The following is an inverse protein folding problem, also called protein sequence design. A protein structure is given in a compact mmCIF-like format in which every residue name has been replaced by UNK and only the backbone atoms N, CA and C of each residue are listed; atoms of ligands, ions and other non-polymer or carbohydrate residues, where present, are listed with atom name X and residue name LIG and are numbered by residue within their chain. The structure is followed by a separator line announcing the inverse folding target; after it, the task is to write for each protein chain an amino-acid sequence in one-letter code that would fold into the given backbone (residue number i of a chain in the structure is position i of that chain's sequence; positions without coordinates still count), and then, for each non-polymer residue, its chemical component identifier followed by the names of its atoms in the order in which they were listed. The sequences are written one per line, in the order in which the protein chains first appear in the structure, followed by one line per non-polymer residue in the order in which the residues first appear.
data_IF_797747712047
#
_entry.id   IF_797747712047
#
_cell.length_a   1.000
_cell.length_b   1.000
_cell.length_c   1.000
_cell.angle_alpha   90.00
_cell.angle_beta   90.00
_cell.angle_gamma   90.00
#
_symmetry.space_group_name_H-M   'P 1'
#
loop_
_entity.id
_entity.type
_entity.pdbx_description
1 polymer ?
#
# COMPACT_ATOMS: atom_id res chain seq x y z
N UNK A 1 -0.29 -77.68 11.80
CA UNK A 1 -1.76 -77.68 11.99
C UNK A 1 -2.21 -76.65 12.85
N UNK A 2 -3.02 -75.71 11.61
CA UNK A 2 -3.82 -74.81 12.38
C UNK A 2 -3.50 -73.09 12.70
N UNK A 3 -3.96 -72.33 11.72
CA UNK A 3 -3.67 -71.31 11.40
C UNK A 3 -4.87 -70.46 12.69
N UNK A 4 -4.53 -69.30 12.81
CA UNK A 4 -5.52 -68.20 13.63
C UNK A 4 -4.86 -67.00 13.00
N UNK A 5 -6.03 -66.59 11.83
CA UNK A 5 -5.93 -65.56 10.90
C UNK A 5 -5.81 -64.16 11.86
N UNK A 6 -4.76 -63.35 11.28
CA UNK A 6 -5.22 -62.01 11.53
C UNK A 6 -6.29 -61.02 11.58
N UNK A 7 -6.44 -60.45 12.28
CA UNK A 7 -7.80 -59.80 12.33
C UNK A 7 -7.02 -58.24 11.51
N UNK A 8 -7.51 -58.40 10.45
CA UNK A 8 -7.92 -57.17 9.34
C UNK A 8 -8.91 -56.24 10.11
N UNK A 9 -8.75 -55.33 10.86
CA UNK A 9 -9.63 -53.97 10.82
C UNK A 9 -9.85 -53.31 9.69
N UNK A 10 -11.16 -53.94 9.16
CA UNK A 10 -11.65 -53.21 7.64
C UNK A 10 -11.94 -51.68 8.75
N UNK A 11 -11.12 -50.45 8.04
CA UNK A 11 -10.69 -49.45 8.29
C UNK A 11 -10.76 -48.10 7.50
N UNK A 12 -11.31 -48.29 6.42
CA UNK A 12 -11.38 -47.45 5.24
C UNK A 12 -10.29 -46.12 5.31
N UNK A 13 -9.55 -45.82 5.03
CA UNK A 13 -9.27 -44.60 4.52
C UNK A 13 -8.63 -44.92 3.40
N UNK A 14 -8.52 -45.25 2.36
CA UNK A 14 -8.33 -45.05 0.51
C UNK A 14 -9.13 -44.65 -0.03
N UNK A 15 -9.34 -43.33 -0.10
CA UNK A 15 -10.30 -41.86 -0.79
C UNK A 15 -9.62 -40.81 -0.47
N UNK A 16 -8.01 -40.55 -0.92
CA UNK A 16 -7.50 -39.31 -1.17
C UNK A 16 -8.43 -38.74 -2.75
N UNK A 17 -9.70 -38.98 -2.72
CA UNK A 17 -9.88 -38.17 -3.94
C UNK A 17 -9.18 -37.09 -3.95
N UNK A 18 -8.29 -36.68 -5.21
CA UNK A 18 -7.40 -35.91 -5.36
C UNK A 18 -8.14 -34.70 -5.96
N UNK A 19 -8.87 -33.95 -5.34
CA UNK A 19 -9.30 -32.52 -5.61
C UNK A 19 -8.09 -32.09 -6.41
N UNK A 20 -8.18 -32.45 -7.52
CA UNK A 20 -7.81 -31.66 -8.86
C UNK A 20 -8.38 -30.89 -9.18
N UNK A 21 -7.72 -29.41 -8.48
CA UNK A 21 -8.09 -27.90 -9.21
C UNK A 21 -8.48 -28.52 -10.74
N UNK A 22 -9.41 -29.05 -11.39
CA UNK A 22 -9.26 -28.47 -12.39
C UNK A 22 -8.88 -27.03 -13.07
N UNK A 23 -8.16 -26.67 -13.82
CA UNK A 23 -7.92 -25.39 -14.14
C UNK A 23 -9.20 -25.37 -15.10
N UNK A 24 -10.43 -24.74 -14.57
CA UNK A 24 -11.54 -24.28 -15.71
C UNK A 24 -11.00 -23.60 -16.38
N UNK A 25 -11.31 -24.12 -17.55
CA UNK A 25 -10.69 -23.00 -19.30
C UNK A 25 -11.70 -22.17 -19.93
N UNK A 26 -11.87 -21.44 -18.14
CA UNK A 26 -12.23 -20.29 -18.93
C UNK A 26 -11.04 -19.10 -18.89
N UNK A 27 -10.51 -19.02 -19.70
CA UNK A 27 -9.50 -17.75 -19.90
C UNK A 27 -10.58 -17.17 -20.49
N UNK A 28 -11.15 -16.42 -19.21
CA UNK A 28 -11.81 -14.86 -19.69
C UNK A 28 -10.17 -14.30 -19.49
N UNK A 29 -9.91 -14.41 -20.80
CA UNK A 29 -8.85 -12.86 -20.66
C UNK A 29 -9.88 -11.95 -19.88
N UNK A 30 -9.85 -11.86 -18.85
CA UNK A 30 -9.63 -10.34 -18.28
C UNK A 30 -8.29 -9.87 -18.56
N UNK A 31 -8.23 -9.31 -19.86
CA UNK A 31 -8.02 -8.01 -19.73
C UNK A 31 -7.89 -7.42 -18.57
N UNK A 32 -7.08 -7.50 -17.41
CA UNK A 32 -6.65 -6.47 -17.04
C UNK A 32 -6.17 -5.41 -17.38
N UNK A 33 -6.99 -4.84 -18.21
CA UNK A 33 -6.14 -3.35 -18.63
C UNK A 33 -5.13 -3.05 -17.80
N UNK A 34 -3.84 -3.64 -17.27
CA UNK A 34 -2.85 -2.76 -17.19
C UNK A 34 -2.75 -1.53 -17.45
N UNK A 35 -3.57 -0.52 -16.86
CA UNK A 35 -3.60 0.68 -16.81
C UNK A 35 -1.93 0.86 -16.46
N UNK A 36 -0.96 1.49 -18.18
CA UNK A 36 0.61 1.56 -17.69
C UNK A 36 0.00 2.84 -16.95
N UNK A 37 1.15 3.00 -15.93
CA UNK A 37 0.35 3.79 -14.84
C UNK A 37 1.49 5.13 -15.93
N UNK A 38 0.70 6.08 -16.47
CA UNK A 38 1.29 7.17 -17.66
C UNK A 38 1.70 8.05 -16.88
N UNK A 39 1.54 7.98 -15.43
CA UNK A 39 2.27 9.14 -14.37
C UNK A 39 3.53 8.89 -14.63
N UNK A 40 4.34 9.86 -15.29
CA UNK A 40 5.55 10.02 -14.97
C UNK A 40 5.98 10.98 -13.37
N UNK A 41 6.98 9.38 -13.29
CA UNK A 41 7.46 9.34 -11.59
C UNK A 41 8.39 10.71 -11.09
N UNK A 42 9.12 11.47 -11.07
CA UNK A 42 9.97 12.19 -10.53
C UNK A 42 10.36 12.47 -9.08
N UNK A 43 11.46 11.67 -8.54
CA UNK A 43 11.45 11.44 -7.17
C UNK A 43 11.85 13.42 -6.09
N UNK A 44 12.62 14.40 -7.07
CA UNK A 44 12.64 15.44 -7.13
C UNK A 44 11.68 16.42 -6.77
N UNK A 45 10.83 16.54 -8.45
CA UNK A 45 9.29 16.98 -8.28
C UNK A 45 8.52 16.80 -7.12
N UNK A 46 8.45 15.74 -7.16
CA UNK A 46 6.73 15.12 -5.64
C UNK A 46 7.78 15.78 -4.45
N UNK A 47 9.08 15.51 -4.35
CA UNK A 47 9.64 16.02 -3.13
C UNK A 47 9.04 17.56 -2.67
N UNK A 48 9.10 18.13 -3.68
CA UNK A 48 9.15 19.77 -3.86
C UNK A 48 7.90 19.80 -3.73
N UNK A 49 6.52 19.04 -4.17
CA UNK A 49 5.14 19.04 -3.67
C UNK A 49 5.05 18.88 -2.27
N UNK A 50 5.42 17.60 -1.55
CA UNK A 50 5.68 17.52 -0.37
C UNK A 50 5.54 18.52 0.58
N UNK A 51 7.07 19.55 0.42
CA UNK A 51 7.83 20.20 1.17
C UNK A 51 6.44 21.63 0.77
N UNK A 52 6.27 21.85 -0.08
CA UNK A 52 4.85 22.93 -0.11
C UNK A 52 3.51 22.85 0.09
N UNK A 53 3.41 21.51 0.36
CA UNK A 53 2.11 20.97 1.23
C UNK A 53 2.58 21.17 2.93
N UNK A 54 3.43 21.36 3.59
CA UNK A 54 4.15 21.40 5.05
C UNK A 54 4.14 19.93 5.39
N UNK A 55 4.14 18.56 4.61
CA UNK A 55 3.60 17.22 5.34
C UNK A 55 5.55 17.41 6.40
N UNK A 56 6.24 17.42 5.77
CA UNK A 56 7.72 17.48 7.12
C UNK A 56 7.98 18.48 7.98
N UNK A 57 6.55 19.17 8.01
CA UNK A 57 6.76 20.05 9.49
C UNK A 57 5.87 19.29 10.66
N UNK A 58 5.04 18.37 9.79
CA UNK A 58 4.44 17.38 11.05
C UNK A 58 4.50 16.06 10.76
N UNK A 59 5.19 15.21 9.67
CA UNK A 59 5.55 13.99 9.76
C UNK A 59 7.23 14.01 10.21
N UNK A 60 7.56 13.44 10.88
CA UNK A 60 8.83 13.08 11.74
C UNK A 60 9.58 11.67 10.63
N UNK A 61 10.85 11.60 10.70
CA UNK A 61 11.45 11.10 9.27
C UNK A 61 12.76 10.32 10.23
N UNK A 62 13.31 10.69 11.23
CA UNK A 62 14.33 9.95 12.31
C UNK A 62 13.56 8.63 12.71
N UNK A 63 14.62 8.01 13.72
CA UNK A 63 14.39 6.58 14.17
C UNK A 63 13.15 6.36 15.12
N UNK A 64 12.02 6.77 15.24
CA UNK A 64 11.02 6.69 15.81
C UNK A 64 9.85 5.79 15.23
N UNK A 65 8.86 4.82 15.95
CA UNK A 65 8.02 4.27 15.52
C UNK A 65 6.79 4.33 14.33
N UNK A 66 6.19 3.51 13.95
CA UNK A 66 4.63 4.32 13.31
C UNK A 66 3.90 5.46 13.78
N UNK A 67 4.13 5.84 14.97
CA UNK A 67 3.69 6.97 15.74
C UNK A 67 4.72 7.30 16.60
N UNK A 68 4.89 8.60 16.33
CA UNK A 68 5.18 9.43 17.51
C UNK A 68 4.85 9.48 18.64
N UNK A 69 5.58 10.55 19.84
CA UNK A 69 5.73 10.93 20.99
C UNK A 69 4.08 11.75 20.99
N UNK A 70 3.70 12.12 20.39
CA UNK A 70 2.19 13.33 20.00
C UNK A 70 1.42 12.84 19.46
N UNK A 71 1.70 11.35 19.16
CA UNK A 71 0.14 10.41 18.22
C UNK A 71 0.58 10.76 16.97
N UNK A 72 1.40 11.18 16.05
CA UNK A 72 1.44 11.97 15.26
C UNK A 72 2.04 10.51 14.06
N UNK A 73 1.24 10.39 13.08
CA UNK A 73 2.00 9.00 12.28
C UNK A 73 3.49 9.95 11.74
N UNK A 74 4.16 8.99 11.96
CA UNK A 74 5.61 9.19 11.31
C UNK A 74 5.33 8.92 9.75
N UNK A 75 6.86 9.40 8.58
CA UNK A 75 6.45 8.61 7.74
C UNK A 75 7.04 7.51 7.74
N UNK A 76 7.70 6.90 8.30
CA UNK A 76 7.78 4.83 8.24
C UNK A 76 6.10 4.45 8.94
N UNK A 77 5.46 5.06 9.77
CA UNK A 77 4.19 4.64 9.65
C UNK A 77 2.97 5.01 8.67
N UNK A 78 3.23 6.23 7.99
CA UNK A 78 2.55 6.50 6.89
C UNK A 78 2.91 5.56 5.58
N UNK A 79 4.43 5.03 5.45
CA UNK A 79 4.77 3.82 4.18
C UNK A 79 4.42 2.68 4.39
N UNK A 80 4.06 2.31 6.12
CA UNK A 80 3.62 1.08 6.60
C UNK A 80 2.27 1.00 6.45
N UNK A 81 1.00 1.87 5.75
CA UNK A 81 -0.26 2.12 5.11
C UNK A 81 -0.70 1.35 4.16
N UNK A 82 -1.62 0.77 4.28
CA UNK A 82 -2.18 0.36 3.10
C UNK A 82 -2.40 1.52 2.06
N UNK A 83 -2.45 1.61 0.98
CA UNK A 83 -2.33 2.86 -0.21
C UNK A 83 -3.86 3.71 -0.27
N UNK A 84 -5.09 2.92 0.07
CA UNK A 84 -6.13 3.38 -0.09
C UNK A 84 -5.98 3.83 0.90
N UNK A 85 -6.12 3.33 2.12
CA UNK A 85 -5.72 3.72 3.80
C UNK A 85 -5.47 5.07 3.97
N UNK A 86 -4.13 5.09 3.09
CA UNK A 86 -2.86 6.12 2.70
C UNK A 86 -4.07 7.62 1.98
N UNK A 87 -4.19 6.98 0.98
CA UNK A 87 -5.22 8.66 0.52
C UNK A 87 -6.34 9.14 1.02
N UNK A 88 -6.91 7.89 1.86
CA UNK A 88 -8.39 8.58 2.93
C UNK A 88 -7.87 9.45 3.90
N UNK A 89 -6.43 8.83 4.76
CA UNK A 89 -5.58 9.52 5.89
C UNK A 89 -5.25 11.03 5.29
N UNK A 90 -4.50 11.33 3.67
CA UNK A 90 -3.80 12.12 3.13
C UNK A 90 -4.92 13.34 2.86
N UNK A 91 -5.72 12.86 2.02
CA UNK A 91 -6.66 13.52 0.95
C UNK A 91 -8.20 14.04 1.46
N UNK A 92 -8.85 13.01 2.33
CA UNK A 92 -10.24 13.29 2.47
C UNK A 92 -10.32 13.57 3.82
N UNK A 93 -9.86 13.31 4.48
CA UNK A 93 -10.31 13.51 5.91
C UNK A 93 -9.70 14.04 7.86
N UNK A 94 -8.29 14.16 7.62
CA UNK A 94 -7.25 14.17 8.76
C UNK A 94 -6.43 15.35 9.37
N UNK A 95 -6.74 16.19 8.23
CA UNK A 95 -5.69 17.48 8.34
C UNK A 95 -7.18 18.55 9.42
N UNK A 96 -7.98 18.33 9.82
CA UNK A 96 -8.94 18.91 10.86
C UNK A 96 -8.71 20.05 9.95
N UNK A 97 -8.93 20.78 8.64
CA UNK A 97 -9.30 21.55 8.19
C UNK A 97 -8.35 22.38 7.98
N UNK A 98 -7.14 22.52 8.12
CA UNK A 98 -5.75 23.13 7.86
C UNK A 98 -5.89 23.22 6.36
N UNK A 99 -6.19 22.54 5.13
CA UNK A 99 -6.13 23.19 4.05
C UNK A 99 -7.52 23.81 3.41
N UNK A 100 -8.65 24.39 4.49
CA UNK A 100 -9.16 24.41 4.31
C UNK A 100 -9.02 25.86 3.99
N UNK A 101 -10.10 26.70 3.54
CA UNK A 101 -10.19 28.27 2.98
C UNK A 101 -9.79 28.93 4.53
N UNK A 102 -10.22 28.64 5.13
CA UNK A 102 -9.65 29.52 6.62
C UNK A 102 -8.45 28.59 7.85
N UNK A 103 -7.85 27.74 7.02
CA UNK A 103 -6.41 26.96 7.52
C UNK A 103 -5.63 27.48 7.66
N UNK A 104 -4.80 27.13 8.59
CA UNK A 104 -2.97 27.28 8.19
C UNK A 104 -2.54 27.07 6.94
N UNK A 105 -2.66 26.33 6.08
CA UNK A 105 -2.28 25.50 5.37
C UNK A 105 -3.12 26.12 4.01
N UNK A 106 -3.86 27.58 3.95
CA UNK A 106 -5.15 27.70 2.65
C UNK A 106 -4.93 28.28 1.74
N UNK A 107 -3.39 28.11 1.49
CA UNK A 107 -2.68 28.34 0.56
C UNK A 107 -2.17 27.21 -0.43
N UNK A 108 -1.79 26.22 0.14
CA UNK A 108 -1.53 25.27 -0.49
C UNK A 108 -2.38 24.43 -1.09
N UNK A 109 -1.68 23.49 -1.90
CA UNK A 109 -2.77 23.09 -3.22
C UNK A 109 -3.18 21.42 -2.92
N UNK A 110 -3.05 21.10 -1.58
CA UNK A 110 -3.34 19.89 -1.33
C UNK A 110 -4.96 19.34 -2.15
N UNK A 111 -6.02 20.40 -2.13
CA UNK A 111 -7.17 19.73 -2.91
C UNK A 111 -7.50 19.57 -4.49
N UNK A 112 -6.16 20.94 -4.83
CA UNK A 112 -5.94 20.39 -6.27
C UNK A 112 -5.03 19.69 -7.35
N UNK A 113 -4.07 18.83 -6.29
CA UNK A 113 -3.95 17.96 -6.93
C UNK A 113 -4.35 17.22 -7.87
N UNK A 114 -3.81 16.59 -9.16
CA UNK A 114 -3.80 15.91 -10.27
C UNK A 114 -3.97 14.34 -9.45
N UNK A 115 -4.66 14.27 -10.07
CA UNK A 115 -4.73 12.33 -9.61
C UNK A 115 -2.97 11.84 -9.91
N UNK A 116 -2.16 12.09 -11.31
CA UNK A 116 -0.96 11.65 -11.00
C UNK A 116 -0.02 12.23 -9.89
N UNK A 117 -0.59 13.42 -9.99
CA UNK A 117 0.58 14.47 -8.58
C UNK A 117 0.36 13.48 -7.14
N UNK A 118 -0.85 13.08 -6.63
CA UNK A 118 -1.26 11.97 -6.11
C UNK A 118 -0.86 10.89 -5.86
N UNK A 119 -1.06 10.34 -6.95
CA UNK A 119 0.07 9.02 -6.87
C UNK A 119 1.35 9.07 -6.89
N UNK A 120 1.81 9.92 -7.42
CA UNK A 120 3.17 10.54 -7.71
C UNK A 120 4.02 10.49 -6.07
N UNK A 121 2.81 11.21 -5.42
CA UNK A 121 2.67 11.76 -3.89
C UNK A 121 2.85 10.57 -2.81
N UNK A 122 1.69 9.37 -2.71
CA UNK A 122 1.96 8.00 -2.46
C UNK A 122 3.01 7.06 -2.88
N UNK A 123 2.91 7.50 -4.15
CA UNK A 123 4.60 6.54 -4.12
C UNK A 123 5.66 7.31 -3.54
N UNK A 124 6.19 8.59 -3.38
CA UNK A 124 7.29 8.93 -2.49
C UNK A 124 6.99 8.57 -0.94
N UNK A 125 5.88 8.78 -0.38
CA UNK A 125 5.58 8.01 0.72
C UNK A 125 5.52 6.51 0.82
N UNK A 126 5.60 5.61 0.05
CA UNK A 126 5.45 4.21 0.61
C UNK A 126 7.10 3.88 0.10
N UNK A 127 7.87 4.68 -0.75
CA UNK A 127 9.21 4.73 -0.97
C UNK A 127 10.46 5.01 0.01
N UNK A 128 9.56 5.69 1.50
CA UNK A 128 10.32 6.01 2.45
C UNK A 128 10.77 4.91 3.60
N UNK A 129 11.88 4.53 3.61
CA UNK A 129 13.07 3.72 4.14
C UNK A 129 13.02 2.51 3.20
N UNK A 130 12.80 2.29 1.68
CA UNK A 130 13.26 1.49 0.84
C UNK A 130 14.62 2.08 0.39
N UNK A 131 15.64 1.25 -0.02
CA UNK A 131 16.59 1.00 -0.79
C UNK A 131 16.20 0.86 -2.29
N UNK A 132 15.76 1.99 -2.87
CA UNK A 132 15.49 2.10 -4.34
C UNK A 132 16.60 2.92 -5.11
N UNK A 133 17.19 2.13 -6.02
CA UNK A 133 18.01 3.00 -7.47
C UNK A 133 16.93 3.93 -7.65
N UNK A 134 17.86 5.13 -7.52
CA UNK A 134 17.54 6.59 -8.27
C UNK A 134 18.37 6.35 -9.50
N UNK A 135 17.54 6.27 -10.99
CA UNK A 135 18.42 6.64 -12.10
C UNK A 135 19.06 8.58 -11.58
N UNK A 136 20.32 7.34 -12.38
CA UNK A 136 21.60 9.03 -12.08
C UNK A 136 20.48 9.97 -12.82
N UNK A 137 20.91 11.11 -12.19
CA UNK A 137 20.15 12.49 -13.21
C UNK A 137 21.31 12.87 -14.34
#
# INVERSE_FOLDING_TARGET
MVSNLIKLGLGSLSVLVVFSCQPSAEHKNSIVKRTTDSCRYYRYNVGQIISNLGCKNCHVSFNVDKIDVYGITTWRGLAAMDSLKLIDYAFTKKHKGWYSKNGDFKTARMDTLSDCEIRSVIRYIKDFGRDIPMPSQ
#
